data_IF_321529699298
#
_entry.id   IF_321529699298
#
_cell.length_a   1.000
_cell.length_b   1.000
_cell.length_c   1.000
_cell.angle_alpha   90.00
_cell.angle_beta   90.00
_cell.angle_gamma   90.00
#
_symmetry.space_group_name_H-M   'P 1'
#
loop_
_entity.id
_entity.type
_entity.pdbx_description
1 polymer ?
#
# COMPACT_ATOMS: atom_id res chain seq x y z
N UNK A 1 20.46 10.69 -16.65
CA UNK A 1 19.18 10.70 -17.00
C UNK A 1 18.61 9.53 -18.05
N UNK A 2 19.45 8.77 -18.72
CA UNK A 2 19.05 7.53 -19.29
C UNK A 2 18.07 6.70 -19.06
N UNK A 3 18.13 6.54 -17.63
CA UNK A 3 18.01 5.57 -16.67
C UNK A 3 16.34 5.71 -16.67
N UNK A 4 15.60 6.80 -16.85
CA UNK A 4 14.03 6.93 -16.38
C UNK A 4 13.51 7.10 -18.35
N UNK A 5 14.11 6.92 -19.05
CA UNK A 5 13.41 7.25 -20.12
C UNK A 5 12.60 5.86 -20.87
N UNK A 6 11.05 5.87 -20.83
CA UNK A 6 10.21 4.88 -21.12
C UNK A 6 10.23 4.91 -22.56
N UNK A 7 10.24 3.94 -23.26
CA UNK A 7 10.05 3.80 -24.90
C UNK A 7 8.31 3.90 -25.07
N UNK A 8 7.75 4.35 -26.02
CA UNK A 8 6.51 4.56 -26.70
C UNK A 8 5.60 3.41 -26.51
N UNK A 9 6.31 2.41 -26.62
CA UNK A 9 5.53 1.25 -26.85
C UNK A 9 4.96 0.69 -25.47
N UNK A 10 6.67 0.87 -24.96
CA UNK A 10 6.19 0.26 -23.09
C UNK A 10 5.01 1.12 -22.25
N UNK A 11 5.46 2.29 -23.09
CA UNK A 11 4.45 3.26 -22.12
C UNK A 11 2.49 3.11 -22.19
N UNK A 12 2.76 2.75 -23.37
CA UNK A 12 0.95 2.46 -24.09
C UNK A 12 0.89 0.65 -23.36
N UNK A 13 1.96 -0.34 -22.92
CA UNK A 13 1.60 -1.60 -22.29
C UNK A 13 1.38 -1.17 -20.81
N UNK A 14 2.21 -0.23 -20.74
CA UNK A 14 2.21 -0.05 -18.93
C UNK A 14 0.60 0.76 -18.69
N UNK A 15 0.29 1.72 -19.56
CA UNK A 15 -0.62 1.94 -19.12
C UNK A 15 -1.93 1.65 -19.31
N UNK A 16 -2.18 0.42 -20.35
CA UNK A 16 -3.60 -0.28 -20.95
C UNK A 16 -3.52 -1.38 -19.43
N UNK A 17 -1.74 -2.28 -18.77
CA UNK A 17 -1.97 -2.92 -17.93
C UNK A 17 -2.75 -2.48 -16.51
N UNK A 18 -2.27 -1.28 -16.36
CA UNK A 18 -2.77 -0.49 -14.70
C UNK A 18 -3.56 0.25 -14.76
N UNK A 19 -4.68 0.39 -16.01
CA UNK A 19 -5.46 0.75 -16.74
C UNK A 19 -6.53 -0.63 -16.24
N UNK A 20 -6.60 -1.30 -16.67
CA UNK A 20 -7.11 -2.86 -16.69
C UNK A 20 -7.03 -3.60 -15.57
N UNK A 21 -5.85 -3.28 -14.64
CA UNK A 21 -5.75 -4.09 -13.39
C UNK A 21 -6.30 -2.96 -12.28
N UNK A 22 -6.55 -1.78 -12.41
CA UNK A 22 -7.50 -1.15 -12.07
C UNK A 22 -9.23 -1.25 -11.66
N UNK A 23 -9.60 -2.13 -12.80
CA UNK A 23 -10.95 -2.01 -12.59
C UNK A 23 -11.60 -2.89 -11.48
N UNK A 24 -12.73 -1.88 -11.24
CA UNK A 24 -13.45 -2.52 -10.06
C UNK A 24 -13.81 -3.91 -10.53
N UNK A 25 -13.63 -5.12 -10.85
CA UNK A 25 -13.97 -6.14 -11.25
C UNK A 25 -14.19 -7.58 -10.21
N UNK A 26 -15.21 -8.11 -11.00
CA UNK A 26 -15.61 -9.69 -9.49
C UNK A 26 -13.98 -10.16 -9.49
N UNK A 27 -13.60 -10.29 -10.61
CA UNK A 27 -11.71 -11.39 -10.17
C UNK A 27 -11.15 -10.47 -9.06
N UNK A 28 -11.08 -9.01 -9.31
CA UNK A 28 -10.10 -8.34 -8.64
C UNK A 28 -10.65 -8.52 -7.13
N UNK A 29 -11.61 -8.15 -6.47
CA UNK A 29 -12.36 -8.42 -5.34
C UNK A 29 -12.21 -9.89 -4.92
N UNK A 30 -12.46 -10.71 -5.63
CA UNK A 30 -12.37 -12.51 -5.34
C UNK A 30 -11.11 -12.47 -4.88
N UNK A 31 -9.85 -12.04 -5.79
CA UNK A 31 -8.62 -12.31 -5.74
C UNK A 31 -8.04 -11.67 -4.17
N UNK A 32 -8.65 -10.40 -4.20
CA UNK A 32 -8.22 -10.03 -2.93
C UNK A 32 -9.02 -10.33 -1.57
N UNK A 33 -9.80 -10.93 -1.72
CA UNK A 33 -10.91 -12.07 -0.35
C UNK A 33 -9.82 -13.20 -0.46
N UNK A 34 -9.81 -13.93 -1.54
CA UNK A 34 -8.79 -15.41 -0.89
C UNK A 34 -7.29 -15.15 -0.58
N UNK A 35 -6.54 -13.98 -0.96
CA UNK A 35 -5.63 -12.91 -0.78
C UNK A 35 -5.36 -12.67 0.86
N UNK A 36 -6.87 -12.25 1.37
CA UNK A 36 -7.03 -11.66 2.84
C UNK A 36 -7.13 -12.95 3.31
N UNK A 37 -7.67 -14.25 3.43
CA UNK A 37 -8.15 -15.03 4.24
C UNK A 37 -6.61 -15.84 4.48
N UNK A 38 -5.90 -15.91 3.17
CA UNK A 38 -4.64 -16.62 3.38
C UNK A 38 -4.12 -16.19 4.34
N UNK A 39 -3.80 -14.72 4.22
CA UNK A 39 -3.14 -13.77 4.75
C UNK A 39 -3.20 -14.16 6.91
N UNK A 40 -5.21 -14.08 6.79
CA UNK A 40 -5.47 -14.04 8.20
C UNK A 40 -5.39 -15.49 8.30
N UNK A 41 -5.62 -16.79 7.61
CA UNK A 41 -4.87 -17.93 8.66
C UNK A 41 -3.26 -17.72 8.72
N UNK A 42 -2.73 -17.11 8.19
CA UNK A 42 -0.77 -16.98 8.32
C UNK A 42 -0.61 -16.29 9.69
N UNK A 43 -1.39 -15.46 9.86
CA UNK A 43 -1.35 -14.35 10.88
C UNK A 43 -1.82 -15.13 12.41
N UNK A 44 -2.73 -15.80 12.10
CA UNK A 44 -3.43 -16.71 13.51
C UNK A 44 -2.21 -17.75 13.74
N UNK A 45 -1.69 -18.56 13.10
CA UNK A 45 -1.04 -19.72 12.79
C UNK A 45 0.33 -19.34 12.95
N UNK A 46 0.65 -17.93 12.94
CA UNK A 46 2.03 -17.13 13.39
C UNK A 46 3.17 -17.61 12.25
N UNK A 47 2.70 -17.57 11.19
CA UNK A 47 3.52 -18.42 10.14
C UNK A 47 3.58 -17.07 8.60
N UNK A 48 4.99 -16.72 9.24
CA UNK A 48 5.35 -15.90 7.90
C UNK A 48 5.59 -15.98 6.17
N UNK A 49 5.93 -17.05 6.70
CA UNK A 49 5.63 -17.70 4.97
C UNK A 49 4.22 -18.13 4.58
N UNK A 50 3.36 -18.38 5.22
CA UNK A 50 1.73 -18.24 4.46
C UNK A 50 1.39 -16.82 4.51
N UNK A 51 1.81 -15.74 5.08
CA UNK A 51 1.93 -14.54 5.06
C UNK A 51 1.97 -14.41 3.73
N UNK A 52 3.30 -14.56 3.66
CA UNK A 52 4.39 -13.99 2.30
C UNK A 52 3.51 -14.71 1.26
N UNK A 53 2.84 -15.83 1.22
CA UNK A 53 2.10 -16.38 0.64
C UNK A 53 0.81 -15.56 -0.17
N UNK A 54 0.04 -15.32 1.07
CA UNK A 54 -1.23 -14.34 0.57
C UNK A 54 -0.59 -13.27 -0.22
N UNK A 55 0.24 -12.69 0.11
CA UNK A 55 0.89 -11.17 -0.42
C UNK A 55 0.94 -11.52 -2.11
N UNK A 56 1.53 -12.85 -2.70
CA UNK A 56 1.60 -13.19 -3.70
C UNK A 56 -0.02 -13.17 -4.61
N UNK A 57 -0.79 -13.38 -4.24
CA UNK A 57 -2.64 -13.59 -4.72
C UNK A 57 -3.36 -12.17 -5.04
N UNK A 58 -2.49 -11.17 -4.09
CA UNK A 58 -3.09 -9.75 -3.89
C UNK A 58 -3.02 -8.89 -4.99
N UNK A 59 -4.32 -8.92 -5.65
CA UNK A 59 -3.89 -7.25 -7.24
C UNK A 59 -4.18 -5.97 -6.32
N UNK A 60 -3.65 -5.36 -5.35
CA UNK A 60 -4.07 -4.50 -4.36
C UNK A 60 -2.97 -3.32 -5.44
N UNK A 61 -1.54 -4.04 -5.63
CA UNK A 61 -0.95 -2.97 -6.17
C UNK A 61 -1.14 -2.46 -7.46
N UNK A 62 -1.75 -2.44 -8.22
CA UNK A 62 -2.45 -2.08 -9.68
C UNK A 62 -3.34 -0.79 -9.28
N UNK A 63 -4.05 -0.91 -8.66
CA UNK A 63 -5.08 0.34 -7.79
C UNK A 63 -4.16 1.14 -7.42
N UNK A 64 -3.54 1.25 -6.39
CA UNK A 64 -2.25 2.15 -6.24
C UNK A 64 -1.57 2.83 -6.93
N UNK A 65 -1.11 2.27 -8.18
CA UNK A 65 -0.73 2.52 -9.47
C UNK A 65 -1.32 3.34 -10.62
N UNK A 66 -2.67 2.97 -10.40
CA UNK A 66 -3.55 3.60 -11.21
C UNK A 66 -3.76 4.79 -10.51
N UNK A 67 -4.11 4.91 -9.20
CA UNK A 67 -4.31 6.29 -8.49
C UNK A 67 -3.00 7.14 -8.73
N UNK A 68 -2.16 6.65 -8.77
CA UNK A 68 -0.59 7.74 -9.34
C UNK A 68 -0.03 8.16 -10.33
N UNK A 69 -0.57 7.29 -11.65
CA UNK A 69 -0.43 7.60 -13.16
C UNK A 69 -1.80 8.79 -13.26
N UNK A 70 -3.20 8.19 -12.31
CA UNK A 70 -3.90 9.29 -12.57
C UNK A 70 -3.76 10.31 -12.60
N UNK A 71 -3.11 10.96 -11.18
CA UNK A 71 -2.81 11.94 -10.82
C UNK A 71 -1.82 12.46 -11.76
N UNK A 72 -0.86 11.54 -11.73
CA UNK A 72 0.58 12.16 -12.66
C UNK A 72 -0.06 13.25 -14.07
N UNK A 73 -1.24 12.42 -14.90
CA UNK A 73 -1.79 12.51 -15.62
C UNK A 73 -3.06 13.11 -15.58
N UNK A 74 -3.48 13.47 -14.76
CA UNK A 74 -4.80 14.54 -14.83
C UNK A 74 -5.98 13.13 -15.26
N UNK A 75 -6.18 12.24 -14.90
CA UNK A 75 -7.31 11.13 -15.90
C UNK A 75 -8.28 10.88 -14.86
N UNK A 76 -9.42 12.05 -14.78
CA UNK A 76 -10.02 11.40 -13.89
C UNK A 76 -10.99 10.02 -13.91
N UNK A 77 -10.90 9.65 -15.27
CA UNK A 77 -12.12 8.63 -15.35
C UNK A 77 -11.06 7.29 -14.33
N UNK A 78 -9.46 7.49 -14.88
CA UNK A 78 -8.87 6.67 -14.15
C UNK A 78 -8.77 6.58 -12.85
N UNK A 79 -8.71 7.76 -12.08
CA UNK A 79 -8.51 8.05 -11.15
C UNK A 79 -9.44 7.90 -10.48
N UNK A 80 -11.05 7.35 -10.34
CA UNK A 80 -12.25 7.27 -10.16
C UNK A 80 -12.37 5.79 -9.93
N UNK A 81 -11.70 5.27 -11.16
CA UNK A 81 -12.11 3.64 -11.54
C UNK A 81 -10.91 3.03 -10.12
N UNK A 82 -9.78 3.69 -10.26
CA UNK A 82 -9.24 2.87 -9.57
C UNK A 82 -9.21 3.18 -7.97
N UNK A 83 -9.35 4.49 -7.32
CA UNK A 83 -10.53 5.08 -6.20
C UNK A 83 -10.82 3.66 -5.51
N UNK A 84 -12.16 3.30 -6.49
CA UNK A 84 -13.22 2.74 -6.26
C UNK A 84 -12.68 1.28 -5.84
N UNK A 85 -11.90 0.42 -6.96
CA UNK A 85 -10.95 -0.33 -6.77
C UNK A 85 -10.83 -0.66 -5.53
N UNK A 86 -9.56 0.67 -5.27
CA UNK A 86 -8.98 0.95 -3.88
C UNK A 86 -10.05 0.33 -2.70
N UNK A 87 -10.47 1.15 -2.39
CA UNK A 87 -11.82 1.41 -1.27
C UNK A 87 -12.96 0.49 -0.94
N UNK A 88 -13.57 -0.37 -2.62
CA UNK A 88 -13.50 -1.51 -2.33
C UNK A 88 -13.07 -2.92 -2.09
N UNK A 89 -11.65 -3.21 -2.57
CA UNK A 89 -10.88 -3.70 -1.98
C UNK A 89 -10.30 -3.78 -0.33
N UNK A 90 -10.38 -2.75 0.05
CA UNK A 90 -10.00 -2.26 1.35
C UNK A 90 -10.99 -2.54 2.08
N UNK A 91 -12.25 -2.47 1.58
CA UNK A 91 -13.66 -2.69 2.74
C UNK A 91 -13.77 -4.49 2.91
N UNK A 92 -13.16 -4.82 1.52
CA UNK A 92 -13.41 -6.63 1.21
C UNK A 92 -12.24 -7.11 2.47
N UNK A 93 -11.32 -6.27 1.95
CA UNK A 93 -10.14 -7.38 3.33
C UNK A 93 -10.61 -6.93 4.40
N UNK A 94 -10.83 -5.91 5.17
CA UNK A 94 -11.45 -5.82 6.71
C UNK A 94 -12.63 -6.57 6.93
N UNK A 95 -13.60 -6.31 6.39
CA UNK A 95 -14.73 -7.11 6.89
C UNK A 95 -14.46 -8.77 6.63
N UNK A 96 -14.04 -9.21 5.80
CA UNK A 96 -13.49 -10.44 5.80
C UNK A 96 -12.87 -11.57 6.43
N UNK A 97 -11.65 -10.41 7.15
CA UNK A 97 -10.65 -10.63 7.95
C UNK A 97 -11.69 -10.73 9.45
N UNK A 98 -12.27 -9.51 10.05
CA UNK A 98 -13.20 -9.91 10.69
C UNK A 98 -14.44 -10.64 10.90
N UNK A 99 -14.77 -11.01 9.71
CA UNK A 99 -16.00 -12.08 9.51
C UNK A 99 -15.30 -13.21 10.48
N UNK A 100 -13.94 -13.65 9.10
CA UNK A 100 -13.27 -14.87 9.65
C UNK A 100 -12.80 -14.71 11.00
N UNK A 101 -12.27 -13.61 12.12
CA UNK A 101 -12.25 -13.74 12.84
C UNK A 101 -13.19 -14.19 13.91
N UNK A 102 -14.49 -13.28 13.82
CA UNK A 102 -15.62 -14.10 14.67
C UNK A 102 -16.22 -15.20 14.19
N UNK A 103 -15.72 -16.06 13.28
CA UNK A 103 -16.30 -17.14 12.90
C UNK A 103 -15.45 -18.00 13.43
N UNK A 104 -14.22 -17.61 13.82
CA UNK A 104 -12.95 -18.54 15.02
C UNK A 104 -13.30 -18.49 16.17
N UNK A 105 -13.85 -17.41 16.30
CA UNK A 105 -14.06 -17.37 17.96
C UNK A 105 -12.70 -16.71 18.68
N UNK A 106 -12.44 -16.97 19.84
CA UNK A 106 -11.30 -16.99 20.87
C UNK A 106 -9.98 -17.30 20.60
N UNK A 107 -8.79 -16.53 19.62
CA UNK A 107 -8.01 -16.85 19.49
C UNK A 107 -6.55 -15.76 20.00
N UNK A 108 -5.41 -16.79 20.50
CA UNK A 108 -4.53 -15.73 21.02
C UNK A 108 -3.30 -14.53 20.17
N UNK A 109 -3.77 -13.73 20.45
CA UNK A 109 -2.70 -12.49 19.48
C UNK A 109 -1.68 -13.33 19.40
N UNK A 110 -1.03 -13.53 17.95
CA UNK A 110 0.29 -14.23 17.93
C UNK A 110 1.27 -13.24 17.46
N UNK A 111 2.71 -13.18 17.72
CA UNK A 111 4.05 -12.67 17.07
C UNK A 111 3.66 -11.61 15.88
N UNK A 112 3.22 -12.58 15.20
CA UNK A 112 2.49 -11.85 13.45
C UNK A 112 1.24 -10.82 13.89
N UNK A 113 0.54 -10.98 14.66
CA UNK A 113 -0.70 -9.94 14.78
C UNK A 113 -0.20 -8.74 15.45
N UNK A 114 0.97 -8.77 16.35
CA UNK A 114 1.04 -7.97 17.28
C UNK A 114 2.14 -6.85 16.68
N UNK A 115 2.95 -7.77 16.04
CA UNK A 115 3.93 -6.88 15.21
C UNK A 115 3.88 -5.69 14.56
N UNK A 116 2.26 -5.89 13.44
CA UNK A 116 1.84 -4.75 12.66
C UNK A 116 0.74 -3.78 13.57
N UNK A 117 0.52 -4.17 14.81
CA UNK A 117 -0.24 -3.21 15.44
C UNK A 117 0.09 -1.68 15.72
N UNK A 118 1.24 -1.79 16.01
CA UNK A 118 2.60 -0.19 15.97
C UNK A 118 3.40 0.24 15.08
N UNK A 119 2.39 0.60 14.01
CA UNK A 119 3.48 1.42 12.81
C UNK A 119 4.77 2.20 13.20
N UNK A 120 5.77 1.57 12.65
CA UNK A 120 7.09 2.63 12.87
C UNK A 120 8.02 3.18 11.70
N UNK A 121 8.64 4.06 11.95
CA UNK A 121 9.52 5.31 10.80
C UNK A 121 10.40 3.60 10.06
N UNK A 122 10.69 2.81 9.93
CA UNK A 122 11.06 1.42 9.29
C UNK A 122 10.55 0.54 8.61
N UNK A 123 9.08 0.43 8.85
CA UNK A 123 8.03 0.43 7.92
C UNK A 123 7.78 1.21 6.72
N UNK A 124 7.85 2.59 7.40
CA UNK A 124 7.52 3.26 6.40
C UNK A 124 8.76 3.58 5.11
N UNK A 125 9.75 3.60 5.45
CA UNK A 125 10.46 3.28 4.66
C UNK A 125 10.97 2.41 3.82
N UNK A 126 10.44 1.04 4.09
CA UNK A 126 10.11 -0.29 3.42
C UNK A 126 9.14 -0.11 2.31
N UNK A 127 8.36 0.51 2.74
CA UNK A 127 6.85 1.16 2.11
C UNK A 127 7.40 2.25 0.86
N UNK A 128 8.39 2.92 1.42
CA UNK A 128 9.11 3.43 0.55
C UNK A 128 9.83 2.93 -0.88
N UNK A 129 10.41 2.54 -0.59
CA UNK A 129 11.75 1.41 -1.27
C UNK A 129 11.43 0.69 -2.20
N UNK A 130 9.81 0.08 -1.48
CA UNK A 130 9.00 -1.16 -2.09
C UNK A 130 8.34 -0.33 -3.19
N UNK A 131 7.87 0.76 -2.67
CA UNK A 131 6.70 1.90 -4.12
C UNK A 131 7.80 2.05 -4.94
N UNK A 132 8.99 2.41 -4.87
CA UNK A 132 10.29 3.09 -5.96
C UNK A 132 10.79 1.75 -6.58
N UNK A 133 11.29 0.59 -6.07
CA UNK A 133 11.07 -0.37 -7.20
C UNK A 133 10.12 -1.15 -7.61
N UNK A 134 8.96 -1.19 -7.57
CA UNK A 134 7.59 -1.94 -8.23
C UNK A 134 7.37 -0.70 -8.86
N UNK A 135 7.34 0.52 -9.15
CA UNK A 135 7.43 1.86 -10.48
C UNK A 135 8.53 2.12 -10.70
N UNK A 136 9.41 1.52 -10.40
CA UNK A 136 10.22 1.58 -11.70
C UNK A 136 10.71 0.19 -12.59
N UNK A 137 10.25 -0.82 -12.28
CA UNK A 137 9.95 -2.38 -12.79
C UNK A 137 9.16 -2.03 -13.44
N UNK A 138 8.06 -1.26 -13.31
CA UNK A 138 7.24 -0.82 -14.62
C UNK A 138 7.80 -0.46 -16.06
N UNK A 139 8.45 0.61 -15.47
CA UNK A 139 9.30 1.40 -16.47
C UNK A 139 10.34 0.93 -17.36
N UNK A 140 11.40 0.21 -16.49
CA UNK A 140 11.92 -0.68 -17.37
C UNK A 140 11.81 -1.92 -17.47
N UNK A 141 11.99 -2.10 -19.19
CA UNK A 141 11.64 -3.30 -19.78
C UNK A 141 12.04 -4.63 -19.38
N UNK A 142 13.58 -4.51 -18.56
CA UNK A 142 14.30 -5.23 -18.49
C UNK A 142 13.97 -6.11 -17.26
N UNK A 143 13.34 -5.26 -16.43
CA UNK A 143 12.72 -6.02 -15.31
C UNK A 143 11.36 -6.48 -14.83
N UNK A 144 11.25 -7.61 -14.28
CA UNK A 144 10.14 -8.39 -13.89
C UNK A 144 9.11 -7.51 -13.01
N UNK A 145 8.13 -6.96 -13.21
CA UNK A 145 6.67 -6.13 -12.38
C UNK A 145 6.53 -6.86 -11.30
N UNK A 146 6.79 -8.35 -11.25
CA UNK A 146 6.30 -9.48 -10.23
C UNK A 146 7.40 -9.38 -9.23
N UNK A 147 8.40 -9.06 -9.07
CA UNK A 147 8.97 -9.31 -7.77
C UNK A 147 8.90 -7.77 -7.05
N UNK A 148 9.01 -6.77 -7.64
CA UNK A 148 8.49 -5.59 -6.84
C UNK A 148 6.72 -5.70 -6.67
N UNK A 149 5.97 -6.00 -7.11
CA UNK A 149 4.70 -6.26 -6.82
C UNK A 149 4.39 -7.24 -5.14
N UNK A 150 5.49 -8.21 -5.23
CA UNK A 150 5.48 -8.66 -4.06
C UNK A 150 5.96 -7.96 -2.95
N UNK A 151 6.83 -7.24 -2.63
CA UNK A 151 7.58 -6.35 -2.31
C UNK A 151 6.12 -4.88 -1.20
N UNK A 152 5.36 -4.56 -2.14
CA UNK A 152 4.44 -3.78 -2.34
C UNK A 152 3.45 -4.47 -1.37
N UNK A 153 2.78 -5.68 -1.88
CA UNK A 153 1.92 -6.11 -1.19
C UNK A 153 2.15 -6.87 0.45
N UNK A 154 3.32 -7.10 0.59
CA UNK A 154 4.03 -7.25 1.82
C UNK A 154 3.48 -6.21 2.68
N UNK A 155 3.73 -5.03 2.53
CA UNK A 155 3.35 -3.67 3.02
C UNK A 155 1.67 -3.46 2.90
N UNK A 156 0.67 -3.79 2.10
CA UNK A 156 -0.75 -3.80 2.36
C UNK A 156 -1.41 -4.64 2.84
N UNK A 157 -1.32 -6.11 2.06
CA UNK A 157 -2.76 -6.93 2.67
C UNK A 157 -2.17 -7.47 4.10
N UNK A 158 -0.84 -7.75 4.85
CA UNK A 158 -1.16 -8.07 6.06
C UNK A 158 -1.36 -6.97 6.88
N UNK A 159 -1.44 -6.16 7.07
CA UNK A 159 -2.14 -4.75 7.84
C UNK A 159 -3.32 -4.61 7.90
N UNK A 160 -3.95 -4.82 6.32
CA UNK A 160 -5.60 -4.80 6.36
C UNK A 160 -5.81 -6.12 7.26
N UNK A 161 -5.67 -7.27 6.67
CA UNK A 161 -6.40 -8.93 7.05
C UNK A 161 -6.25 -8.66 8.92
N UNK A 162 -4.77 -7.84 9.46
CA UNK A 162 -4.26 -7.75 10.60
C UNK A 162 -5.75 -6.89 11.56
N UNK A 163 -5.98 -5.32 11.03
CA UNK A 163 -7.05 -4.86 11.35
C UNK A 163 -8.47 -5.68 11.40
N UNK A 164 -8.97 -6.29 10.58
CA UNK A 164 -9.99 -7.47 10.83
C UNK A 164 -10.15 -7.98 12.02
N UNK A 165 -8.46 -9.05 12.01
CA UNK A 165 -8.82 -9.95 12.93
C UNK A 165 -8.61 -9.08 14.34
N UNK A 166 -7.76 -7.88 14.93
CA UNK A 166 -8.13 -7.40 15.81
C UNK A 166 -9.16 -6.67 16.25
N UNK A 167 -10.26 -5.95 15.44
CA UNK A 167 -11.71 -5.88 15.79
C UNK A 167 -11.97 -6.69 16.03
N UNK A 168 -12.26 -8.20 15.54
CA UNK A 168 -12.86 -9.69 16.07
C UNK A 168 -12.65 -9.36 17.42
N UNK A 169 -11.48 -9.62 18.02
CA UNK A 169 -10.72 -9.47 18.85
C UNK A 169 -10.84 -8.85 20.37
N UNK A 170 -11.91 -7.76 19.51
CA UNK A 170 -12.28 -6.37 20.83
C UNK A 170 -11.16 -5.44 20.31
N UNK A 171 -10.08 -5.67 20.04
CA UNK A 171 -8.70 -5.03 20.25
C UNK A 171 -8.87 -3.75 19.43
N UNK A 172 -10.18 -2.85 19.50
CA UNK A 172 -10.30 -1.51 18.19
C UNK A 172 -8.81 -0.71 18.43
N UNK A 173 -8.10 -0.82 19.60
CA UNK A 173 -6.90 0.07 19.27
C UNK A 173 -5.72 -0.49 18.78
N UNK A 174 -5.51 -1.63 18.62
CA UNK A 174 -4.92 -2.27 18.01
C UNK A 174 -5.30 -2.51 16.54
N UNK A 175 -6.36 -2.61 16.18
CA UNK A 175 -7.11 -2.52 14.72
C UNK A 175 -6.88 -1.19 14.02
N UNK A 176 -6.90 -0.10 14.98
CA UNK A 176 -6.51 1.03 14.35
C UNK A 176 -5.43 1.18 14.39
N UNK A 177 -4.17 0.48 14.63
CA UNK A 177 -2.92 0.74 14.73
C UNK A 177 -2.84 0.03 13.31
N UNK A 178 -3.15 -1.50 13.12
CA UNK A 178 -2.84 -1.76 11.68
C UNK A 178 -3.70 -1.39 10.72
N UNK A 179 -5.16 -1.09 10.70
CA UNK A 179 -5.25 0.03 9.61
C UNK A 179 -4.21 1.55 9.00
N UNK A 180 -3.32 2.12 9.86
CA UNK A 180 -3.18 2.97 10.25
C UNK A 180 -1.36 2.87 9.50
N UNK A 181 -1.10 1.77 9.49
CA UNK A 181 0.17 1.01 9.23
C UNK A 181 -0.36 0.49 7.54
N UNK A 182 -0.88 0.36 7.58
CA UNK A 182 -1.76 -0.26 5.86
C UNK A 182 -1.67 1.82 4.83
N UNK A 183 -2.34 2.74 5.49
CA UNK A 183 -2.50 3.89 5.21
C UNK A 183 -1.17 4.75 5.02
N UNK A 184 -0.55 4.39 5.91
CA UNK A 184 0.88 5.07 5.63
C UNK A 184 2.05 4.21 4.98
N UNK A 185 1.72 2.97 4.72
CA UNK A 185 2.38 2.42 3.48
C UNK A 185 1.86 2.93 1.89
N UNK A 186 0.20 2.37 2.35
CA UNK A 186 -0.48 2.92 1.09
C UNK A 186 -0.19 4.18 0.46
N UNK A 187 -0.01 5.58 1.34
CA UNK A 187 0.43 7.02 0.78
C UNK A 187 1.49 6.81 0.35
N UNK A 188 3.21 6.01 1.12
CA UNK A 188 4.59 6.37 0.99
C UNK A 188 4.42 5.48 -0.36
N UNK A 189 3.53 4.26 -0.68
CA UNK A 189 3.67 4.07 -2.23
C UNK A 189 3.58 4.90 -3.03
N UNK A 190 2.21 5.25 -3.24
CA UNK A 190 1.38 6.09 -3.84
C UNK A 190 2.33 7.69 -4.02
N UNK A 191 2.96 8.11 -3.62
CA UNK A 191 3.67 9.32 -3.26
C UNK A 191 4.79 9.36 -4.00
N UNK A 192 5.75 7.99 -3.81
CA UNK A 192 6.73 7.33 -4.47
C UNK A 192 6.54 7.04 -5.92
N UNK A 193 5.77 6.43 -6.20
CA UNK A 193 5.12 5.69 -7.39
C UNK A 193 4.86 6.86 -8.48
N UNK A 194 4.48 7.90 -8.08
CA UNK A 194 3.93 9.15 -8.73
C UNK A 194 5.32 10.20 -8.98
N UNK A 195 5.98 10.15 -8.62
CA UNK A 195 7.02 10.56 -8.50
C UNK A 195 8.59 9.79 -9.77
N UNK A 196 8.45 8.42 -9.26
CA UNK A 196 8.88 7.86 -10.51
C UNK A 196 8.59 7.76 -11.80
N UNK A 197 7.18 7.96 -11.68
CA UNK A 197 6.38 7.95 -13.02
C UNK A 197 6.62 9.57 -13.68
N UNK A 198 6.43 10.67 -13.28
CA UNK A 198 7.19 11.94 -13.65
C UNK A 198 8.20 12.07 -13.67
N UNK A 199 9.31 11.32 -13.36
CA UNK A 199 10.89 11.27 -13.82
C UNK A 199 10.99 10.47 -14.74
N UNK A 200 10.29 9.30 -14.98
CA UNK A 200 9.84 8.39 -16.26
C UNK A 200 9.38 9.47 -17.58
N UNK A 201 9.07 10.51 -17.51
CA UNK A 201 8.13 11.16 -18.40
C UNK A 201 6.49 10.83 -19.00
N UNK A 202 6.40 9.88 -17.97
CA UNK A 202 4.64 9.97 -18.33
C UNK A 202 3.95 10.56 -18.18
N UNK A 203 4.30 11.98 -17.23
CA UNK A 203 3.36 13.16 -17.53
C UNK A 203 3.25 13.94 -18.49
N UNK A 204 4.61 13.71 -19.73
CA UNK A 204 4.62 14.79 -20.80
C UNK A 204 4.24 14.18 -22.19
N UNK A 205 3.96 13.04 -22.47
CA UNK A 205 3.11 12.18 -23.44
C UNK A 205 1.93 12.53 -23.90
N UNK A 206 1.26 13.49 -22.95
CA UNK A 206 -0.63 13.27 -23.75
C UNK A 206 -0.85 14.97 -23.37
N UNK A 207 -0.18 15.73 -24.43
CA UNK A 207 -1.30 17.54 -24.66
C UNK A 207 -0.92 17.97 -22.84
N UNK A 208 -0.16 17.61 -22.31
CA UNK A 208 0.06 18.29 -20.77
C UNK A 208 0.78 19.86 -21.14
N UNK A 209 -0.23 21.00 -21.92
CA UNK A 209 0.64 22.21 -22.05
C UNK A 209 0.38 22.56 -20.59
N UNK A 210 -1.05 22.37 -20.07
CA UNK A 210 -1.28 23.15 -18.66
C UNK A 210 -0.69 21.92 -17.28
N UNK A 211 0.19 21.21 -17.50
CA UNK A 211 0.48 20.32 -16.03
C UNK A 211 1.50 21.06 -15.09
N UNK A 212 2.09 21.66 -15.32
CA UNK A 212 2.82 22.42 -14.26
C UNK A 212 2.33 22.91 -13.22
N UNK A 213 1.01 23.82 -13.52
CA UNK A 213 0.23 24.42 -12.05
C UNK A 213 -0.52 23.72 -11.66
N UNK A 214 -0.97 22.86 -12.38
CA UNK A 214 -2.03 21.67 -12.09
C UNK A 214 -1.60 20.60 -11.12
N UNK A 215 -0.29 20.07 -11.40
CA UNK A 215 0.06 19.07 -10.49
C UNK A 215 0.36 19.18 -9.34
N UNK A 216 1.07 20.31 -9.05
CA UNK A 216 1.04 20.57 -7.45
C UNK A 216 -0.55 20.94 -7.28
N UNK A 217 -1.20 21.07 -7.08
CA UNK A 217 -2.78 20.99 -6.58
C UNK A 217 -3.37 19.91 -6.37
N UNK A 218 -2.68 18.85 -7.05
CA UNK A 218 -3.36 17.49 -7.18
C UNK A 218 -2.48 16.62 -6.48
N UNK A 219 -1.61 17.28 -6.13
CA UNK A 219 -0.42 16.39 -5.38
C UNK A 219 -0.39 17.30 -4.03
N UNK A 220 -1.57 18.23 -3.87
CA UNK A 220 -1.13 18.68 -2.46
C UNK A 220 -1.68 17.55 -1.00
N UNK A 221 -3.26 17.32 -1.98
CA UNK A 221 -3.68 16.08 -0.35
C UNK A 221 -3.00 14.69 -0.13
N UNK A 222 -2.64 14.06 -1.06
CA UNK A 222 -1.48 12.76 -1.07
C UNK A 222 -0.16 13.10 -0.46
N UNK A 223 0.49 14.49 -0.56
CA UNK A 223 1.72 14.63 -0.16
C UNK A 223 0.94 15.19 1.14
N UNK A 224 0.24 16.05 1.71
CA UNK A 224 0.12 16.69 3.08
C UNK A 224 -0.09 15.33 3.92
N UNK A 225 -0.89 14.69 3.35
CA UNK A 225 -1.29 13.55 4.58
C UNK A 225 0.12 12.71 4.38
N UNK A 226 0.52 12.20 3.27
CA UNK A 226 2.05 11.34 3.89
C UNK A 226 2.69 11.93 4.99
N UNK A 227 2.81 13.29 5.02
CA UNK A 227 4.04 13.89 5.30
C UNK A 227 3.34 14.25 7.18
N UNK A 228 1.54 14.19 6.59
CA UNK A 228 1.34 14.12 8.40
C UNK A 228 1.44 13.24 9.36
N UNK A 229 1.34 11.86 8.24
CA UNK A 229 1.65 10.73 8.56
C UNK A 229 2.91 9.93 8.92
N UNK A 230 4.07 10.81 8.86
CA UNK A 230 5.28 10.59 8.91
C UNK A 230 5.86 11.45 10.14
N UNK A 231 5.14 12.73 10.15
CA UNK A 231 5.36 13.30 11.58
C UNK A 231 4.55 13.16 12.72
N UNK A 232 3.85 12.32 12.38
CA UNK A 232 2.80 11.49 13.65
C UNK A 232 3.62 10.21 13.77
N UNK A 233 4.30 9.58 12.90
CA UNK A 233 4.87 8.36 13.07
C UNK A 233 6.26 8.52 13.86
N UNK A 234 7.34 9.86 13.40
CA UNK A 234 8.52 10.32 13.36
C UNK A 234 8.10 10.79 15.28
N UNK A 235 7.01 11.42 15.77
CA UNK A 235 6.44 11.76 17.21
C UNK A 235 6.58 10.36 17.78
N UNK A 236 5.74 9.71 17.82
CA UNK A 236 5.20 8.34 18.29
C UNK A 236 6.78 7.64 18.72
N UNK A 237 7.80 7.46 18.09
CA UNK A 237 8.79 6.79 18.02
C UNK A 237 10.12 7.50 18.99
N UNK A 238 9.58 9.10 18.95
CA UNK A 238 10.81 10.13 19.34
C UNK A 238 10.51 9.55 21.20
N UNK A 239 8.81 9.53 21.17
CA UNK A 239 7.92 9.42 22.58
C UNK A 239 8.89 8.38 23.14
N UNK A 240 8.61 7.32 22.32
CA UNK A 240 8.80 5.54 22.69
C UNK A 240 10.29 5.58 23.00
N UNK A 241 11.68 6.30 22.19
CA UNK A 241 12.51 6.16 22.64
C UNK A 241 13.23 6.78 23.77
N UNK A 242 12.33 7.76 24.37
CA UNK A 242 12.64 9.13 25.61
C UNK A 242 11.91 8.12 26.63
N UNK A 243 10.81 7.32 26.89
CA UNK A 243 10.13 6.61 27.56
C UNK A 243 11.13 5.68 27.98
N UNK A 244 12.25 4.96 27.13
CA UNK A 244 12.92 3.73 27.19
C UNK A 244 14.40 4.41 27.96
N UNK A 245 14.62 5.97 27.27
CA UNK A 245 15.55 6.36 28.40
C UNK A 245 15.65 6.68 29.62
N UNK A 246 14.33 6.90 29.69
CA UNK A 246 14.07 7.42 31.31
C UNK A 246 13.80 5.95 32.16
N UNK A 247 13.77 5.15 31.42
CA UNK A 247 13.51 3.55 32.06
C UNK A 247 14.89 3.07 32.71
N UNK A 248 15.65 3.17 31.41
CA UNK A 248 17.17 2.96 31.66
C UNK A 248 17.66 3.48 32.40
N UNK A 249 17.73 4.79 32.57
CA UNK A 249 18.50 5.63 33.37
C UNK A 249 18.32 5.87 35.16
N UNK A 250 16.82 4.82 35.36
CA UNK A 250 16.59 4.69 36.81
C UNK A 250 17.53 3.70 37.80
N UNK A 251 18.45 2.95 36.92
CA UNK A 251 19.11 1.78 37.04
C UNK A 251 20.19 2.32 36.91
#
# INVERSE_FOLDING_TARGET
>A
MKLFRMSSDRFETVYADISDGSKPAVRFYLMVTVSTLIASFGLILNSTAVVIGAMLVAPLMTPIFGISLALVRGETDLLVQAIRAEIGGVTAAVIMSLALGLALGDFEPTNEILSRTRPNLFDLLVAVLAGFAGAYALVDEKISPALPGVAISTAIVPPLANSGLCLALGEAAAGLGSFLLFLANFLSILVVASITFVLSGMAKRFGAREAGANLFRRFQLPVVAFVLITAFLGYSLFKISQERKMAVGIR
#
